data_IF_941198532569
#
_entry.id   IF_941198532569
#
_cell.length_a   1.000
_cell.length_b   1.000
_cell.length_c   1.000
_cell.angle_alpha   90.00
_cell.angle_beta   90.00
_cell.angle_gamma   90.00
#
_symmetry.space_group_name_H-M   'P 1'
#
loop_
_entity.id
_entity.type
_entity.pdbx_description
1 polymer ?
#
# COMPACT_ATOMS: atom_id res chain seq x y z
N UNK A 1 -9.77 -5.88 5.84
CA UNK A 1 -9.33 -4.64 5.24
C UNK A 1 -9.13 -3.37 5.55
N UNK A 2 -8.85 -1.75 5.45
CA UNK A 2 -9.42 -0.90 5.59
C UNK A 2 -8.88 0.35 4.13
N UNK A 3 -9.10 1.73 4.22
CA UNK A 3 -8.79 2.11 3.23
C UNK A 3 -9.26 3.66 3.58
N UNK A 4 -8.31 4.50 3.48
CA UNK A 4 -7.99 6.04 3.44
C UNK A 4 -7.68 6.55 2.23
N UNK A 5 -8.27 7.49 1.70
CA UNK A 5 -8.17 8.93 0.64
C UNK A 5 -8.06 10.01 0.81
N UNK A 6 -7.60 10.70 0.12
CA UNK A 6 -7.36 12.08 -0.40
C UNK A 6 -7.76 12.44 -1.33
N UNK A 7 -9.03 12.62 -1.84
CA UNK A 7 -9.57 13.77 -3.12
C UNK A 7 -9.47 15.22 -3.37
N UNK A 8 -10.86 15.82 -2.97
CA UNK A 8 -11.04 16.86 -3.32
C UNK A 8 -10.48 18.46 -2.28
N UNK A 9 -9.69 17.73 -1.72
CA UNK A 9 -9.25 18.89 -0.70
C UNK A 9 -7.34 18.64 -1.61
N UNK A 10 -7.24 17.41 -1.81
CA UNK A 10 -5.79 17.74 -2.51
C UNK A 10 -5.92 18.04 -4.36
N UNK A 11 -7.25 17.96 -4.84
CA UNK A 11 -7.63 18.55 -6.22
C UNK A 11 -7.48 17.09 -6.86
N UNK A 12 -8.33 16.10 -6.02
CA UNK A 12 -8.27 14.69 -7.45
C UNK A 12 -9.55 14.41 -7.24
N UNK A 13 -9.87 14.07 -8.60
CA UNK A 13 -11.53 13.62 -8.56
C UNK A 13 -11.86 12.38 -8.32
N UNK A 14 -11.10 11.48 -8.41
CA UNK A 14 -11.25 10.22 -8.60
C UNK A 14 -10.99 9.26 -7.92
N UNK A 15 -9.58 9.63 -6.43
CA UNK A 15 -9.85 8.85 -4.95
C UNK A 15 -10.40 8.32 -4.61
N UNK A 16 -12.12 9.03 -4.58
CA UNK A 16 -13.30 8.75 -3.26
C UNK A 16 -13.79 7.52 -4.20
N UNK A 17 -13.87 7.47 -5.74
CA UNK A 17 -14.22 6.55 -6.23
C UNK A 17 -13.71 4.58 -6.99
N UNK A 18 -12.50 5.89 -6.59
CA UNK A 18 -11.29 4.52 -6.51
C UNK A 18 -11.37 3.49 -5.39
N UNK A 19 -11.63 4.04 -4.12
CA UNK A 19 -11.68 3.34 -2.89
C UNK A 19 -13.01 2.74 -2.83
N UNK A 20 -14.11 3.39 -3.50
CA UNK A 20 -15.81 2.81 -3.33
C UNK A 20 -15.58 1.40 -3.91
N UNK A 21 -14.94 1.41 -5.14
CA UNK A 21 -14.57 0.41 -6.16
C UNK A 21 -13.78 -0.87 -5.45
N UNK A 22 -12.73 -0.29 -4.97
CA UNK A 22 -12.15 -1.60 -4.29
C UNK A 22 -12.76 -2.04 -3.01
N UNK A 23 -13.67 -1.48 -2.14
CA UNK A 23 -14.29 -1.84 -0.98
C UNK A 23 -15.24 -2.77 -1.40
N UNK A 24 -16.28 -1.93 -2.75
CA UNK A 24 -17.61 -3.25 -3.37
C UNK A 24 -16.76 -4.55 -3.59
N UNK A 25 -15.69 -4.94 -4.68
CA UNK A 25 -15.10 -5.92 -5.01
C UNK A 25 -15.06 -6.58 -3.85
N UNK A 26 -14.14 -5.73 -2.25
CA UNK A 26 -13.77 -7.09 -1.61
C UNK A 26 -15.09 -7.34 -0.65
N UNK A 27 -15.85 -6.75 -0.40
CA UNK A 27 -17.53 -6.82 0.16
C UNK A 27 -18.13 -7.60 -0.38
N UNK A 28 -17.93 -8.01 -1.87
CA UNK A 28 -18.43 -8.70 -2.67
C UNK A 28 -17.81 -10.40 -2.71
N UNK A 29 -16.23 -10.15 -2.25
CA UNK A 29 -15.59 -11.33 -1.96
C UNK A 29 -16.01 -11.90 -0.67
N UNK A 30 -16.98 -11.34 -0.02
CA UNK A 30 -16.78 -11.74 1.14
C UNK A 30 -16.03 -11.18 2.74
N UNK A 31 -14.79 -10.11 2.20
CA UNK A 31 -13.87 -9.31 2.75
C UNK A 31 -14.80 -8.04 3.46
N UNK A 32 -14.68 -8.12 4.87
CA UNK A 32 -14.70 -7.41 6.02
C UNK A 32 -14.09 -5.88 5.77
N UNK A 33 -14.54 -5.00 5.53
CA UNK A 33 -13.60 -3.28 6.08
C UNK A 33 -14.21 -2.95 7.06
N UNK A 34 -12.85 -2.70 7.82
CA UNK A 34 -13.00 -2.06 9.46
C UNK A 34 -12.86 -0.75 9.26
N UNK A 35 -12.41 0.14 8.28
CA UNK A 35 -12.76 1.09 7.98
C UNK A 35 -12.35 1.98 6.64
N UNK A 36 -13.07 2.84 6.17
CA UNK A 36 -13.25 4.02 5.43
C UNK A 36 -12.79 5.29 5.73
N UNK A 37 -12.08 6.32 5.38
CA UNK A 37 -11.76 7.31 6.21
C UNK A 37 -11.36 8.19 4.13
N UNK A 38 -12.05 9.39 4.25
CA UNK A 38 -11.51 10.45 2.99
C UNK A 38 -11.93 11.78 3.73
N UNK A 39 -10.94 12.49 3.06
CA UNK A 39 -11.00 13.83 2.76
C UNK A 39 -10.66 14.23 4.60
N UNK A 40 -10.78 15.45 5.32
CA UNK A 40 -11.01 16.05 6.15
C UNK A 40 -11.10 14.73 7.55
N UNK A 41 -11.20 12.97 7.52
CA UNK A 41 -11.40 12.38 8.07
C UNK A 41 -10.62 11.51 8.26
N UNK A 42 -9.37 11.38 6.59
CA UNK A 42 -7.69 10.78 6.66
C UNK A 42 -6.63 11.60 7.06
N UNK A 43 -6.48 10.84 8.47
CA UNK A 43 -5.33 11.44 9.32
C UNK A 43 -3.97 10.48 9.28
N UNK A 44 -3.17 11.54 8.84
CA UNK A 44 -1.70 11.32 9.34
C UNK A 44 -1.27 9.94 10.36
N UNK A 45 -1.87 10.59 11.56
CA UNK A 45 -2.18 9.26 12.72
C UNK A 45 -2.21 8.54 12.58
N UNK A 46 -3.15 8.07 12.22
CA UNK A 46 -3.73 6.55 11.37
C UNK A 46 -2.77 5.89 10.47
N UNK A 47 -1.71 6.09 10.17
CA UNK A 47 -0.50 5.34 9.33
C UNK A 47 0.52 5.66 10.53
N UNK A 48 0.91 6.08 11.17
CA UNK A 48 1.78 6.27 12.17
C UNK A 48 2.31 5.68 13.06
N UNK A 49 3.12 5.12 13.47
CA UNK A 49 3.54 4.82 14.83
C UNK A 49 3.48 5.12 16.06
N UNK A 50 2.63 3.92 16.96
CA UNK A 50 2.27 4.76 18.31
C UNK A 50 3.37 5.68 19.08
N UNK A 51 4.83 5.13 19.14
CA UNK A 51 5.73 5.05 19.48
C UNK A 51 6.54 6.53 19.26
N UNK A 52 5.86 6.92 18.13
CA UNK A 52 5.77 8.66 17.60
C UNK A 52 4.91 9.39 17.49
N UNK A 53 3.63 9.01 18.20
CA UNK A 53 2.69 9.47 18.40
C UNK A 53 1.23 9.40 17.85
N UNK A 54 1.64 8.49 17.02
CA UNK A 54 0.24 8.04 16.16
C UNK A 54 -0.20 6.78 16.99
N UNK A 55 -1.38 6.48 16.07
CA UNK A 55 -2.48 5.09 16.34
C UNK A 55 -2.44 3.97 14.96
N UNK A 56 -1.72 3.67 14.09
CA UNK A 56 -1.70 3.30 13.19
C UNK A 56 -2.18 1.64 13.30
N UNK A 57 -2.26 0.90 14.96
CA UNK A 57 -2.32 -0.17 15.71
C UNK A 57 -4.12 -0.82 16.21
N UNK A 58 -4.51 1.12 15.33
CA UNK A 58 -6.35 0.98 15.63
C UNK A 58 -6.70 0.86 14.71
N UNK A 59 -6.02 1.42 13.62
CA UNK A 59 -6.27 1.62 11.59
C UNK A 59 -5.12 1.11 10.95
N UNK A 60 -4.65 1.97 10.23
CA UNK A 60 -3.90 1.20 9.40
C UNK A 60 -2.97 -0.44 9.30
N UNK A 61 -2.53 -0.27 10.78
CA UNK A 61 -2.03 -1.62 11.44
C UNK A 61 -2.95 -2.54 11.72
N UNK A 62 -4.61 -2.18 11.97
CA UNK A 62 -5.15 -3.18 12.58
C UNK A 62 -6.02 -4.40 11.33
N UNK A 63 -5.39 -4.38 10.14
CA UNK A 63 -5.94 -4.50 9.26
C UNK A 63 -5.53 -5.86 8.10
N UNK A 64 -5.03 -6.71 7.92
CA UNK A 64 -4.40 -7.38 6.95
C UNK A 64 -3.78 -6.50 5.75
N UNK A 65 -4.91 -5.48 5.24
CA UNK A 65 -4.34 -4.89 3.94
C UNK A 65 -4.75 -3.73 4.02
N UNK A 66 -3.90 -2.36 3.79
CA UNK A 66 -4.47 -1.01 4.04
C UNK A 66 -4.43 -0.50 2.64
N UNK A 67 -5.52 0.41 1.99
CA UNK A 67 -5.09 0.76 0.96
C UNK A 67 -5.32 2.62 0.97
N UNK A 68 -4.45 3.45 0.48
CA UNK A 68 -4.18 5.09 0.66
C UNK A 68 -4.50 5.28 -0.93
N UNK A 69 -5.17 6.25 -1.13
CA UNK A 69 -5.13 7.14 -2.62
C UNK A 69 -5.08 8.78 -2.15
N UNK A 70 -4.01 9.05 -2.92
CA UNK A 70 -4.11 10.68 -2.61
C UNK A 70 -2.75 11.38 -3.53
N UNK A 71 -2.08 12.49 -2.98
CA UNK A 71 -1.28 12.94 -3.33
C UNK A 71 0.17 12.12 -2.25
N UNK A 72 1.40 11.69 -2.90
CA UNK A 72 2.53 10.84 -2.39
C UNK A 72 3.54 11.79 -2.88
N UNK A 73 4.80 11.79 -2.13
CA UNK A 73 6.06 11.70 -3.15
C UNK A 73 6.85 10.76 -2.64
N UNK A 74 8.30 10.64 -2.69
CA UNK A 74 9.49 9.48 -2.40
C UNK A 74 9.57 10.08 -0.55
N UNK A 75 9.15 10.92 -0.13
CA UNK A 75 8.83 11.47 1.42
C UNK A 75 7.98 11.05 1.91
N UNK A 76 6.73 10.68 2.01
CA UNK A 76 5.60 9.67 1.85
C UNK A 76 4.49 10.67 1.77
N UNK A 77 2.98 10.46 2.00
CA UNK A 77 2.02 10.78 1.65
C UNK A 77 1.11 11.86 2.38
N UNK A 78 0.37 12.30 1.75
CA UNK A 78 -0.07 13.66 2.10
C UNK A 78 -1.65 13.33 3.08
N UNK A 79 -2.20 14.22 3.93
CA UNK A 79 -3.20 14.26 4.22
C UNK A 79 -4.06 16.02 4.48
N UNK A 80 -5.69 15.85 4.40
CA UNK A 80 -6.02 17.36 4.47
C UNK A 80 -6.24 17.63 5.57
N UNK A 81 -6.45 17.08 6.47
CA UNK A 81 -6.99 17.28 7.76
C UNK A 81 -5.06 17.77 8.58
N UNK A 82 -5.81 18.62 9.44
CA UNK A 82 -4.67 19.09 10.53
C UNK A 82 -5.04 18.93 12.02
N UNK A 83 -5.17 17.81 11.73
CA UNK A 83 -5.21 17.03 12.46
C UNK A 83 -3.51 16.28 13.29
N UNK A 84 -2.77 16.73 13.80
CA UNK A 84 -1.87 16.66 13.49
C UNK A 84 -0.70 16.57 11.98
N UNK A 85 0.33 16.20 11.85
CA UNK A 85 0.67 16.26 10.42
C UNK A 85 -0.08 16.33 9.30
N UNK A 86 0.35 17.11 8.09
CA UNK A 86 -0.09 17.17 6.78
C UNK A 86 0.52 15.75 5.97
N UNK A 87 1.40 15.21 6.43
CA UNK A 87 2.32 14.09 5.69
C UNK A 87 2.93 13.20 6.66
N UNK A 88 2.39 12.09 6.13
CA UNK A 88 2.99 10.72 6.99
C UNK A 88 4.59 10.90 6.46
N UNK A 89 5.28 11.43 7.48
CA UNK A 89 7.10 10.34 6.86
C UNK A 89 7.07 9.28 6.90
N UNK A 90 8.14 8.71 5.77
CA UNK A 90 8.56 7.06 5.88
C UNK A 90 8.80 6.61 7.13
N UNK A 91 9.71 7.73 8.03
CA UNK A 91 10.20 7.59 9.09
C UNK A 91 9.37 6.72 10.14
N UNK A 92 8.54 7.60 10.02
CA UNK A 92 7.48 7.08 11.31
C UNK A 92 6.62 6.23 11.06
N UNK A 93 6.50 5.14 9.66
CA UNK A 93 5.69 3.94 9.66
C UNK A 93 6.53 2.77 10.20
N UNK A 94 5.74 2.30 11.07
CA UNK A 94 6.26 0.87 11.60
C UNK A 94 4.97 -0.24 11.73
N UNK A 95 4.93 -0.39 10.50
CA UNK A 95 3.90 -1.66 10.38
C UNK A 95 3.79 -2.93 9.97
N UNK A 96 3.05 -3.91 10.24
CA UNK A 96 3.47 -5.36 10.28
C UNK A 96 3.69 -5.64 12.13
N UNK A 97 3.84 -5.06 12.81
CA UNK A 97 4.07 -4.80 14.21
C UNK A 97 2.71 -5.85 14.82
N UNK A 98 1.39 -5.29 14.37
CA UNK A 98 0.16 -5.93 14.73
C UNK A 98 -0.29 -6.44 13.76
N UNK A 99 -0.97 -6.16 12.52
CA UNK A 99 -1.78 -7.06 11.51
C UNK A 99 -1.50 -6.68 10.24
N UNK A 100 -0.57 -6.14 9.96
CA UNK A 100 -0.73 -5.24 8.38
C UNK A 100 0.27 -6.36 7.46
N UNK A 101 0.15 -6.96 6.63
CA UNK A 101 0.97 -7.41 5.79
C UNK A 101 0.78 -6.94 4.07
N UNK A 102 -0.08 -6.02 3.91
CA UNK A 102 0.10 -5.63 2.52
C UNK A 102 -0.40 -3.85 2.95
N UNK A 103 0.60 -3.16 2.71
CA UNK A 103 0.40 -1.85 2.34
C UNK A 103 0.38 -1.24 0.94
N UNK A 104 -0.90 -0.26 0.32
CA UNK A 104 -0.79 -0.54 -1.31
C UNK A 104 -0.69 1.52 -1.20
N UNK A 105 -0.54 1.95 -1.60
CA UNK A 105 0.16 3.41 -1.81
C UNK A 105 0.00 3.62 -2.95
N UNK A 106 -1.81 4.20 -3.82
CA UNK A 106 -2.13 4.45 -4.77
C UNK A 106 -1.90 6.37 -5.24
N UNK A 107 -0.93 6.46 -5.41
CA UNK A 107 -0.11 7.25 -5.22
C UNK A 107 0.81 8.18 -5.73
N UNK A 108 1.32 9.26 -6.35
CA UNK A 108 2.97 9.68 -7.17
C UNK A 108 3.98 9.23 -5.93
N UNK A 109 4.74 8.39 -6.77
CA UNK A 109 6.08 8.12 -6.26
C UNK A 109 6.50 7.58 -5.07
N UNK A 110 6.01 7.10 -4.66
CA UNK A 110 6.28 6.87 -3.03
C UNK A 110 7.54 5.39 -3.20
N UNK A 111 7.54 5.06 -3.87
CA UNK A 111 9.08 4.22 -4.13
C UNK A 111 10.01 4.76 -5.40
N UNK A 112 10.03 5.70 -5.48
CA UNK A 112 10.66 6.65 -6.71
C UNK A 112 12.10 6.13 -6.00
N UNK A 113 13.10 5.46 -7.22
CA UNK A 113 14.65 5.57 -7.07
C UNK A 113 15.20 6.40 -6.96
N UNK A 114 15.21 7.14 -6.25
CA UNK A 114 16.56 8.32 -6.46
C UNK A 114 17.80 7.87 -5.94
N UNK A 115 18.64 7.16 -6.68
CA UNK A 115 19.78 6.21 -6.64
C UNK A 115 20.07 5.55 -5.63
N UNK A 116 18.89 4.44 -5.36
CA UNK A 116 18.80 3.45 -4.58
C UNK A 116 18.25 3.66 -2.99
N UNK A 117 17.83 5.25 -2.50
CA UNK A 117 17.35 5.71 -1.37
C UNK A 117 16.47 5.37 -1.31
N UNK A 118 15.11 4.12 -1.88
CA UNK A 118 14.26 3.64 -1.67
C UNK A 118 14.45 2.79 -0.50
N UNK A 119 15.32 2.41 -0.36
CA UNK A 119 15.79 1.04 0.83
C UNK A 119 15.78 1.94 2.27
N UNK A 120 16.60 3.23 1.84
CA UNK A 120 16.40 3.86 3.39
C UNK A 120 15.12 4.09 3.30
N UNK A 121 14.78 4.57 2.76
CA UNK A 121 13.10 5.57 2.92
C UNK A 121 12.32 4.50 3.73
N UNK A 122 11.78 3.60 3.12
CA UNK A 122 11.09 2.63 4.07
C UNK A 122 11.36 1.38 4.59
N UNK A 123 12.27 1.58 5.14
CA UNK A 123 12.71 0.04 5.64
C UNK A 123 12.34 0.04 7.00
N UNK A 124 11.92 1.21 7.63
CA UNK A 124 11.50 1.35 8.89
C UNK A 124 9.90 0.85 8.86
N UNK A 125 9.22 1.07 7.75
CA UNK A 125 7.93 0.63 7.47
C UNK A 125 7.46 -1.14 7.77
N UNK A 126 8.68 -1.97 7.89
CA UNK A 126 8.73 -3.28 7.49
C UNK A 126 8.89 -3.58 8.40
N UNK A 127 8.24 -3.53 9.54
CA UNK A 127 8.29 -4.49 10.72
C UNK A 127 7.60 -5.27 11.17
N UNK A 128 7.38 -6.59 10.23
CA UNK A 128 6.67 -7.43 9.99
C UNK A 128 6.01 -7.15 8.77
N UNK A 129 5.93 -6.15 7.75
CA UNK A 129 4.97 -5.98 6.51
C UNK A 129 5.51 -6.33 5.77
N UNK A 130 4.80 -7.31 4.61
CA UNK A 130 5.47 -8.35 3.84
C UNK A 130 5.82 -7.39 2.58
N UNK A 131 4.67 -6.61 1.82
CA UNK A 131 4.59 -5.94 0.29
C UNK A 131 3.95 -4.22 0.60
N UNK A 132 4.99 -3.45 0.02
CA UNK A 132 4.79 -1.86 0.19
C UNK A 132 4.44 -2.51 -1.63
N UNK A 133 3.49 -1.85 -1.97
CA UNK A 133 3.25 -1.34 -3.44
C UNK A 133 2.63 -0.35 -3.69
N UNK A 134 3.17 0.43 -4.54
CA UNK A 134 2.74 1.77 -4.76
C UNK A 134 3.48 2.35 -6.72
N UNK A 135 3.95 3.36 -6.50
CA UNK A 135 4.50 3.87 -7.77
C UNK A 135 5.63 4.55 -7.56
N UNK A 136 6.67 4.84 -8.63
CA UNK A 136 7.62 4.94 -8.43
C UNK A 136 8.26 6.63 -9.23
N UNK A 137 7.16 6.62 -9.85
CA UNK A 137 7.16 8.22 -10.78
C UNK A 137 5.51 8.97 -10.13
N UNK A 138 5.06 10.14 -10.86
CA UNK A 138 3.91 10.39 -10.93
C UNK A 138 2.87 9.56 -11.83
N UNK A 139 1.87 9.47 -11.11
CA UNK A 139 0.93 8.47 -11.45
C UNK A 139 -0.50 9.62 -11.39
N UNK A 140 -1.25 8.55 -12.28
CA UNK A 140 -2.98 9.58 -12.66
C UNK A 140 -4.04 9.15 -11.95
N UNK A 141 -4.74 10.13 -11.07
CA UNK A 141 -6.37 9.47 -10.74
C UNK A 141 -6.97 8.71 -11.50
N UNK A 142 -7.81 8.26 -10.92
CA UNK A 142 -7.95 6.93 -11.67
C UNK A 142 -9.26 6.14 -11.12
N UNK A 143 -10.23 5.68 -11.24
CA UNK A 143 -11.41 5.56 -10.92
C UNK A 143 -11.48 4.12 -10.41
N UNK A 144 -10.78 2.83 -11.66
CA UNK A 144 -10.90 1.82 -11.52
C UNK A 144 -9.85 0.84 -10.98
N UNK A 145 -8.88 1.62 -10.44
CA UNK A 145 -7.42 0.80 -10.05
C UNK A 145 -7.88 -0.07 -8.70
N UNK A 146 -8.47 0.42 -7.45
CA UNK A 146 -8.94 -0.10 -6.55
C UNK A 146 -9.13 -1.57 -6.74
N UNK A 147 -10.68 -1.46 -7.83
CA UNK A 147 -11.67 -2.52 -8.32
C UNK A 147 -10.86 -3.08 -8.84
N UNK A 148 -10.38 -3.29 -9.72
CA UNK A 148 -9.39 -4.19 -10.90
C UNK A 148 -8.39 -5.04 -10.46
N UNK A 149 -7.40 -4.23 -9.13
CA UNK A 149 -7.04 -4.80 -8.40
C UNK A 149 -7.27 -5.94 -7.08
N UNK A 150 -8.69 -5.56 -6.68
CA UNK A 150 -9.50 -6.55 -5.98
C UNK A 150 -9.80 -7.67 -6.73
N UNK A 151 -10.69 -6.87 -7.90
CA UNK A 151 -10.87 -8.58 -8.33
C UNK A 151 -10.35 -9.82 -9.18
N UNK A 152 -8.01 -9.14 -9.44
CA UNK A 152 -7.05 -10.00 -9.41
C UNK A 152 -7.16 -10.42 -8.36
N UNK A 153 -7.14 -10.06 -7.03
CA UNK A 153 -6.61 -11.15 -5.54
C UNK A 153 -7.96 -11.78 -5.29
N UNK A 154 -9.07 -11.44 -5.93
CA UNK A 154 -10.41 -12.25 -5.36
C UNK A 154 -10.73 -13.47 -6.27
N UNK A 155 -10.14 -13.72 -7.80
CA UNK A 155 -10.54 -14.96 -8.33
C UNK A 155 -10.53 -15.77 -7.43
N UNK A 156 -11.87 -16.40 -8.40
CA UNK A 156 -12.05 -17.62 -7.36
C UNK A 156 -11.34 -18.71 -8.40
N UNK A 157 -10.89 -18.82 -9.88
CA UNK A 157 -10.25 -19.54 -10.27
C UNK A 157 -8.68 -19.21 -10.74
N UNK A 158 -8.66 -17.76 -10.43
CA UNK A 158 -6.92 -18.17 -10.82
C UNK A 158 -6.72 -16.83 -10.09
N UNK A 159 -6.67 -16.69 -8.70
CA UNK A 159 -6.26 -15.31 -7.65
C UNK A 159 -4.74 -14.83 -8.04
N UNK A 160 -4.49 -14.01 -8.34
CA UNK A 160 -3.44 -13.47 -8.55
C UNK A 160 -2.60 -13.23 -7.37
N UNK A 161 -0.98 -13.67 -7.23
CA UNK A 161 0.02 -12.96 -6.10
C UNK A 161 -0.57 -11.57 -6.05
N UNK A 162 -0.16 -10.77 -4.58
CA UNK A 162 -0.64 -9.48 -4.33
C UNK A 162 0.36 -8.25 -5.74
N UNK A 163 1.64 -8.76 -5.76
CA UNK A 163 2.72 -7.83 -6.98
C UNK A 163 2.46 -8.10 -8.32
N UNK A 164 1.43 -9.40 -8.48
CA UNK A 164 1.20 -9.58 -9.65
C UNK A 164 -0.16 -9.12 -10.28
N UNK A 165 -1.00 -8.51 -9.18
CA UNK A 165 -2.19 -8.24 -9.32
C UNK A 165 -1.92 -6.53 -9.49
N UNK A 166 -1.27 -5.97 -8.08
CA UNK A 166 -0.64 -4.53 -8.37
C UNK A 166 -0.27 -4.33 -9.56
N UNK A 167 0.91 -4.54 -10.34
CA UNK A 167 1.81 -4.51 -11.83
C UNK A 167 0.64 -4.67 -13.12
N UNK A 168 -0.25 -5.75 -12.90
CA UNK A 168 -1.03 -5.74 -13.89
C UNK A 168 -2.33 -4.95 -14.10
N UNK A 169 -2.92 -4.53 -12.70
CA UNK A 169 -3.30 -3.17 -12.74
C UNK A 169 -2.76 -1.88 -13.17
N UNK A 170 -1.91 -1.71 -12.55
CA UNK A 170 -0.86 -0.58 -13.09
C UNK A 170 -1.11 0.03 -14.64
N UNK A 171 -0.56 -1.54 -15.29
CA UNK A 171 -0.82 -1.87 -16.39
C UNK A 171 -1.47 -1.10 -16.90
N UNK A 172 -2.84 -1.42 -16.88
CA UNK A 172 -3.97 -1.67 -17.63
C UNK A 172 -4.44 -0.29 -17.44
N UNK A 173 -4.37 0.34 -16.17
CA UNK A 173 -5.08 1.83 -15.76
C UNK A 173 -4.29 3.04 -16.04
N UNK A 174 -2.96 2.77 -15.89
CA UNK A 174 -2.11 3.97 -15.95
C UNK A 174 -1.50 4.20 -17.50
N UNK A 175 -1.22 5.42 -17.69
CA UNK A 175 -0.93 5.91 -19.14
C UNK A 175 0.25 5.18 -19.82
N UNK A 176 0.25 4.15 -20.41
CA UNK A 176 1.79 3.58 -21.64
C UNK A 176 2.86 4.59 -21.53
N UNK A 177 4.35 3.81 -20.91
CA UNK A 177 5.28 4.15 -20.68
C UNK A 177 5.44 5.56 -19.96
N UNK A 178 4.28 6.20 -19.36
CA UNK A 178 4.44 7.49 -18.48
C UNK A 178 4.70 7.29 -16.80
N UNK A 179 4.46 5.75 -16.37
CA UNK A 179 4.29 5.66 -15.06
C UNK A 179 5.27 4.50 -14.77
N UNK A 180 5.74 4.21 -13.96
CA UNK A 180 6.40 3.27 -13.07
C UNK A 180 6.17 2.64 -12.23
N UNK A 181 5.26 1.43 -11.82
CA UNK A 181 4.60 0.73 -10.61
C UNK A 181 6.16 0.60 -10.08
N UNK A 182 5.81 0.29 -9.03
CA UNK A 182 7.19 -0.43 -8.20
C UNK A 182 6.37 -1.14 -6.75
N UNK A 183 7.17 -1.99 -6.36
CA UNK A 183 6.56 -2.87 -5.23
C UNK A 183 8.07 -3.20 -4.39
N UNK A 184 7.82 -3.04 -3.10
CA UNK A 184 9.04 -3.43 -1.81
C UNK A 184 8.82 -4.62 -1.41
N UNK A 185 9.79 -5.00 -0.90
CA UNK A 185 9.38 -6.43 0.28
C UNK A 185 10.83 -6.57 0.59
N UNK A 186 10.58 -7.90 1.75
CA UNK A 186 11.76 -8.21 2.54
C UNK A 186 12.69 -9.23 2.17
N UNK A 187 13.61 -9.55 2.26
CA UNK A 187 14.74 -11.01 2.20
C UNK A 187 14.50 -11.58 3.30
N UNK A 188 13.79 -12.78 3.41
CA UNK A 188 14.00 -13.80 4.30
C UNK A 188 15.71 -13.94 4.87
N UNK A 189 16.23 -14.97 5.96
CA UNK A 189 16.90 -15.47 6.10
C UNK A 189 18.32 -16.35 5.11
N UNK A 190 19.44 -16.36 4.44
CA UNK A 190 19.28 -16.59 3.65
C UNK A 190 19.50 -16.19 1.97
N UNK A 191 18.66 -14.89 2.74
CA UNK A 191 18.13 -13.94 1.10
C UNK A 191 16.85 -14.48 0.12
N UNK A 192 16.34 -15.54 1.09
CA UNK A 192 15.00 -16.29 0.52
C UNK A 192 13.47 -15.47 0.06
N UNK A 193 12.71 -15.13 -0.16
CA UNK A 193 11.70 -14.38 -0.56
C UNK A 193 10.61 -15.07 -0.36
N UNK A 194 10.32 -15.06 1.03
CA UNK A 194 9.07 -15.68 1.37
C UNK A 194 7.60 -15.37 0.86
N UNK A 195 7.44 -13.88 1.26
CA UNK A 195 6.49 -13.03 0.86
C UNK A 195 6.03 -12.36 -0.55
N UNK A 196 7.10 -13.07 -1.31
CA UNK A 196 7.27 -12.60 -2.91
C UNK A 196 6.25 -13.56 -3.84
N UNK A 197 5.15 -14.50 -3.18
CA UNK A 197 4.31 -14.66 -3.85
C UNK A 197 2.88 -14.62 -2.85
N UNK A 198 3.04 -13.70 -2.07
CA UNK A 198 1.88 -13.96 -1.51
C UNK A 198 0.24 -13.67 -2.18
N UNK A 199 -0.12 -14.81 -1.28
CA UNK A 199 -2.20 -14.34 -2.05
C UNK A 199 -2.71 -13.27 -1.16
N UNK A 200 -3.77 -13.00 -1.43
CA UNK A 200 -4.75 -12.30 -0.36
C UNK A 200 -4.96 -13.86 0.37
N UNK A 201 -5.66 -13.34 1.89
CA UNK A 201 -6.09 -14.84 2.62
C UNK A 201 -7.23 -15.49 1.86
N UNK A 202 -7.16 -16.86 2.12
CA UNK A 202 -7.86 -18.13 1.80
C UNK A 202 -8.04 -17.89 0.24
N UNK A 203 -6.90 -16.77 -0.55
CA UNK A 203 -6.73 -16.95 -2.29
C UNK A 203 -5.57 -18.42 -2.54
N UNK A 204 -4.45 -18.16 -1.13
CA UNK A 204 -3.50 -18.67 -1.76
C UNK A 204 -2.74 -18.74 -0.64
N UNK A 205 -1.18 -19.09 -1.33
CA UNK A 205 0.28 -18.93 0.16
C UNK A 205 -0.02 -17.71 0.30
N UNK A 206 0.52 -16.88 1.93
CA UNK A 206 1.09 -16.29 2.35
C UNK A 206 2.31 -16.64 3.44
N UNK A 207 3.28 -15.96 2.95
CA UNK A 207 4.50 -16.40 3.78
C UNK A 207 4.31 -15.71 5.27
N UNK A 208 5.23 -15.59 6.30
CA UNK A 208 5.46 -15.45 7.48
C UNK A 208 5.84 -13.54 7.77
N UNK A 209 5.62 -13.35 8.67
CA UNK A 209 6.09 -11.96 9.00
C UNK A 209 7.40 -12.25 9.40
N UNK A 210 8.50 -10.75 8.81
CA UNK A 210 9.85 -11.02 9.41
C UNK A 210 10.04 -9.54 10.00
N UNK A 211 10.76 -9.85 11.22
CA UNK A 211 10.87 -9.13 12.07
C UNK A 211 12.61 -9.35 12.24
N UNK A 212 13.12 -7.78 12.76
CA UNK A 212 14.35 -7.57 12.97
C UNK A 212 15.76 -8.92 12.50
N UNK A 213 16.13 -9.57 13.19
CA UNK A 213 17.25 -10.54 12.32
C UNK A 213 16.92 -11.34 11.41
N UNK A 214 15.43 -11.83 11.71
CA UNK A 214 14.86 -12.72 10.39
C UNK A 214 14.75 -12.04 9.10
N UNK A 215 15.01 -10.67 8.58
CA UNK A 215 15.47 -9.55 7.99
C UNK A 215 16.71 -9.55 7.20
N UNK A 216 17.11 -10.28 6.14
CA UNK A 216 18.42 -9.90 5.79
C UNK A 216 18.71 -9.18 4.94
N UNK A 217 17.43 -8.34 4.43
CA UNK A 217 17.28 -6.59 3.58
C UNK A 217 16.34 -6.52 3.03
N UNK A 218 16.50 -5.48 1.92
CA UNK A 218 14.88 -5.41 1.04
C UNK A 218 15.17 -5.49 -0.32
N UNK A 219 14.21 -6.15 -1.43
CA UNK A 219 13.99 -6.14 -2.77
C UNK A 219 13.22 -5.00 -2.92
N UNK A 220 13.24 -4.65 -4.40
CA UNK A 220 12.61 -4.01 -5.17
C UNK A 220 11.81 -4.03 -6.48
N UNK A 221 11.15 -4.04 -6.96
CA UNK A 221 10.64 -4.65 -8.78
C UNK A 221 9.85 -3.49 -8.59
N UNK A 222 9.94 -2.78 -10.17
CA UNK A 222 9.26 -1.87 -11.20
C UNK A 222 9.46 -2.33 -12.54
N UNK A 223 8.51 -1.52 -12.97
CA UNK A 223 8.20 -1.65 -14.21
C UNK A 223 7.37 -0.73 -15.00
N UNK A 224 7.52 -0.08 -16.49
CA UNK A 224 6.66 0.77 -16.96
C UNK A 224 5.17 0.18 -17.50
N UNK A 225 4.28 0.98 -16.87
CA UNK A 225 3.05 0.83 -17.43
C UNK A 225 2.10 0.39 -18.98
#
# INVERSE_FOLDING_TARGET
MGAEWVGRCGGLDHSAANVDGLLKSFRAGGVEDRFNWGELRAWEVDFKDPAVGGQDASYADSVDLTFYTGHANGVGFMFCSAMSDRILHFSDAHWGNSNLEWMVVAACGPLQDDAGAWRLRWSNAFDGLHLLLGYATESFDDTTEGSMFASRLLDDTSPAPLRQAWATTAIEVQPDDKVIYAIMGVYGAGWTLPNYDDHFWGKGPVGPDLWGAARAGFWRISGPT
#
